data_IF_123640688890
#
_entry.id   IF_123640688890
#
_cell.length_a   1.000
_cell.length_b   1.000
_cell.length_c   1.000
_cell.angle_alpha   90.00
_cell.angle_beta   90.00
_cell.angle_gamma   90.00
#
_symmetry.space_group_name_H-M   'P 1'
#
loop_
_entity.id
_entity.type
_entity.pdbx_description
1 polymer ?
#
# COMPACT_ATOMS: atom_id res chain seq x y z
N UNK A 1 -17.43 -13.09 -6.97
CA UNK A 1 -16.64 -13.43 -6.08
C UNK A 1 -14.82 -12.68 -6.25
N UNK A 2 -14.75 -11.99 -5.62
CA UNK A 2 -13.63 -10.96 -5.62
C UNK A 2 -12.53 -11.57 -4.91
N UNK A 3 -11.17 -11.75 -6.16
CA UNK A 3 -10.20 -12.75 -5.21
C UNK A 3 -9.34 -11.62 -4.81
N UNK A 4 -9.74 -12.01 -3.62
CA UNK A 4 -8.09 -11.32 -2.13
C UNK A 4 -7.13 -12.41 -2.45
N UNK A 5 -6.20 -11.29 -2.46
CA UNK A 5 -5.03 -12.02 -1.94
C UNK A 5 -4.80 -12.38 -0.60
N UNK A 6 -4.04 -13.67 -0.13
CA UNK A 6 -3.79 -14.06 0.99
C UNK A 6 -2.40 -14.67 0.92
N UNK A 7 -1.86 -13.66 2.57
CA UNK A 7 -0.45 -13.77 2.53
C UNK A 7 -0.27 -14.50 3.67
N UNK A 8 0.47 -15.74 2.99
CA UNK A 8 0.78 -16.64 4.34
C UNK A 8 2.51 -16.12 5.14
N UNK A 9 2.50 -16.55 6.88
CA UNK A 9 3.29 -16.53 7.49
C UNK A 9 3.24 -17.89 8.03
N UNK A 10 4.65 -18.11 7.98
CA UNK A 10 5.24 -19.42 8.72
C UNK A 10 6.18 -19.83 9.73
N UNK A 11 6.01 -20.62 10.89
CA UNK A 11 6.77 -20.75 12.09
C UNK A 11 6.74 -21.68 12.75
N UNK A 12 7.27 -21.57 14.13
CA UNK A 12 7.23 -22.98 14.63
C UNK A 12 6.50 -23.89 15.27
N UNK A 13 5.37 -22.66 15.66
CA UNK A 13 4.19 -22.98 16.31
C UNK A 13 3.13 -22.23 15.60
N UNK A 14 2.39 -23.18 14.15
CA UNK A 14 1.54 -22.38 13.30
C UNK A 14 0.06 -21.74 13.89
N UNK A 15 -0.22 -20.64 14.34
CA UNK A 15 -1.11 -19.97 14.15
C UNK A 15 -1.72 -19.63 12.88
N UNK A 16 -2.26 -20.27 12.32
CA UNK A 16 -3.22 -19.91 10.77
C UNK A 16 -4.00 -18.81 10.93
N UNK A 17 -3.86 -17.63 10.75
CA UNK A 17 -4.29 -16.08 10.60
C UNK A 17 -4.25 -15.75 8.97
N UNK A 18 -5.60 -16.06 8.17
CA UNK A 18 -5.75 -15.76 7.02
C UNK A 18 -6.15 -14.14 7.12
N UNK A 19 -5.23 -13.27 6.66
CA UNK A 19 -5.43 -11.91 6.58
C UNK A 19 -5.80 -12.00 5.43
N UNK A 20 -6.98 -10.77 5.44
CA UNK A 20 -8.30 -9.97 4.22
C UNK A 20 -7.24 -8.67 4.01
N UNK A 21 -6.47 -9.05 3.05
CA UNK A 21 -5.97 -7.14 3.08
C UNK A 21 -6.93 -6.34 2.29
N UNK A 22 -7.59 -5.29 2.54
CA UNK A 22 -8.97 -4.31 1.51
C UNK A 22 -7.85 -3.12 1.54
N UNK A 23 -7.67 -2.58 0.13
CA UNK A 23 -7.01 -1.58 -0.47
C UNK A 23 -8.24 -0.80 -0.57
N UNK A 24 -8.78 0.10 -0.25
CA UNK A 24 -10.53 0.93 -0.30
C UNK A 24 -10.01 1.53 -1.68
N UNK A 25 -11.00 1.48 -2.81
CA UNK A 25 -10.84 1.71 -4.05
C UNK A 25 -9.93 0.93 -5.14
N UNK A 26 -9.25 0.18 -5.16
CA UNK A 26 -8.21 -0.32 -5.51
C UNK A 26 -8.41 -2.11 -5.93
N UNK A 27 -8.45 -2.50 -6.50
CA UNK A 27 -7.78 -3.94 -7.07
C UNK A 27 -6.77 -4.45 -6.68
N UNK A 28 -6.21 -5.65 -6.02
CA UNK A 28 -5.47 -5.53 -5.55
C UNK A 28 -4.24 -6.55 -7.21
N UNK A 29 -4.75 -7.19 -7.93
CA UNK A 29 -4.17 -7.54 -8.96
C UNK A 29 -3.31 -6.20 -9.84
N UNK A 30 -4.17 -5.24 -10.11
CA UNK A 30 -3.83 -4.09 -10.27
C UNK A 30 -2.90 -2.98 -9.79
N UNK A 31 -2.93 -3.29 -7.98
CA UNK A 31 -1.83 -2.44 -7.41
C UNK A 31 -0.52 -2.86 -7.42
N UNK A 32 -0.68 -4.66 -7.41
CA UNK A 32 0.46 -5.74 -7.38
C UNK A 32 0.86 -5.29 -8.42
N UNK A 33 0.34 -5.62 -10.09
CA UNK A 33 1.16 -5.06 -11.34
C UNK A 33 1.89 -3.52 -11.32
N UNK A 34 1.60 -2.51 -10.86
CA UNK A 34 2.43 -1.31 -10.36
C UNK A 34 3.43 -1.25 -8.97
N UNK A 35 3.08 -2.48 -8.50
CA UNK A 35 3.52 -2.32 -7.04
C UNK A 35 5.12 -1.96 -7.00
N UNK A 36 5.81 -1.22 -6.27
CA UNK A 36 7.46 -0.63 -6.13
C UNK A 36 8.22 -1.54 -5.25
N UNK A 37 9.17 -2.12 -5.57
CA UNK A 37 10.06 -2.89 -4.74
C UNK A 37 11.17 -2.01 -3.83
N UNK A 38 10.96 -1.95 -2.62
CA UNK A 38 12.08 -1.37 -1.53
C UNK A 38 13.06 -2.84 -1.49
N UNK A 39 14.34 -2.51 -1.52
CA UNK A 39 15.59 -3.07 -1.04
C UNK A 39 15.90 -2.81 0.34
N UNK A 40 15.32 -3.48 1.54
CA UNK A 40 15.54 -3.40 2.71
C UNK A 40 16.73 -4.92 3.26
N UNK A 41 18.08 -4.23 3.35
CA UNK A 41 18.99 -4.90 3.35
C UNK A 41 19.13 -5.42 2.01
N UNK A 42 18.90 -7.25 2.41
CA UNK A 42 18.90 -8.57 1.20
C UNK A 42 17.60 -8.59 1.17
N UNK A 43 16.13 -8.20 1.54
CA UNK A 43 15.16 -8.44 1.27
C UNK A 43 14.25 -7.57 0.54
N UNK A 44 13.53 -8.42 -0.73
CA UNK A 44 13.06 -7.32 -1.75
C UNK A 44 11.84 -7.52 -0.72
N UNK A 45 10.98 -5.86 -0.53
CA UNK A 45 10.10 -5.65 0.25
C UNK A 45 9.06 -5.35 -0.90
N UNK A 46 7.91 -5.52 -1.65
CA UNK A 46 7.25 -5.08 -2.41
C UNK A 46 5.90 -4.34 -1.55
N UNK A 47 5.68 -2.91 -2.17
CA UNK A 47 4.91 -1.96 -1.26
C UNK A 47 4.00 -1.49 -2.83
N UNK A 48 3.00 -1.10 -2.36
CA UNK A 48 1.99 0.06 -3.53
C UNK A 48 2.66 1.14 -3.67
N UNK A 49 2.23 1.60 -5.06
CA UNK A 49 2.70 3.27 -5.61
C UNK A 49 2.21 4.11 -3.88
N UNK A 50 3.09 4.89 -3.30
CA UNK A 50 2.66 5.92 -2.88
C UNK A 50 1.08 6.86 -3.12
N UNK A 51 1.35 7.14 -4.57
CA UNK A 51 -0.19 7.58 -4.92
C UNK A 51 -1.35 6.52 -5.14
N UNK A 52 -1.43 5.51 -5.14
CA UNK A 52 -2.60 4.34 -4.82
C UNK A 52 -2.97 4.30 -3.08
N UNK A 53 -1.68 4.44 -2.20
CA UNK A 53 -2.28 4.56 -1.03
C UNK A 53 -2.56 5.38 -0.14
N UNK A 54 -2.20 7.07 -0.88
CA UNK A 54 -3.12 8.10 -0.80
C UNK A 54 -3.95 8.37 -1.23
N UNK A 55 -4.78 7.81 -2.01
CA UNK A 55 -6.03 7.59 -2.87
C UNK A 55 -7.03 6.96 -1.86
N UNK A 56 -6.11 5.94 -1.47
CA UNK A 56 -6.95 4.78 -0.76
C UNK A 56 -7.64 5.25 0.63
N UNK A 57 -6.46 6.10 1.24
CA UNK A 57 -6.68 6.77 2.21
C UNK A 57 -7.81 7.50 2.51
N UNK A 58 -7.63 8.91 1.30
CA UNK A 58 -8.54 9.73 1.24
C UNK A 58 -9.90 8.64 1.12
N UNK A 59 -10.30 7.52 0.33
CA UNK A 59 -11.35 6.55 0.43
C UNK A 59 -11.90 6.34 0.76
N UNK A 60 -11.03 5.54 2.30
CA UNK A 60 -11.43 5.52 3.56
C UNK A 60 -11.73 6.19 4.58
N UNK A 61 -12.00 7.06 3.94
CA UNK A 61 -12.60 8.54 5.10
C UNK A 61 -12.39 8.34 6.67
N UNK A 62 -10.97 7.90 6.93
CA UNK A 62 -10.53 7.71 8.43
C UNK A 62 -9.56 9.10 8.74
N UNK A 63 -10.41 10.08 9.49
CA UNK A 63 -9.93 11.31 10.43
C UNK A 63 -8.39 11.31 10.45
N UNK A 64 -7.86 10.45 11.07
CA UNK A 64 -6.68 10.07 11.23
C UNK A 64 -5.70 10.06 9.89
N UNK A 65 -6.12 9.88 9.43
CA UNK A 65 -5.45 9.84 7.57
C UNK A 65 -5.44 10.87 6.89
N UNK A 66 -6.51 11.88 6.94
CA UNK A 66 -6.95 12.77 6.71
C UNK A 66 -5.74 14.45 7.76
N UNK A 67 -5.63 13.47 8.57
CA UNK A 67 -3.97 14.39 9.36
C UNK A 67 -2.58 14.28 8.97
N UNK A 68 -2.87 12.97 8.61
CA UNK A 68 -1.38 12.18 7.64
C UNK A 68 -1.50 12.87 6.51
N UNK A 69 -2.39 13.05 5.91
CA UNK A 69 -2.31 13.59 4.10
C UNK A 69 -1.99 15.13 4.22
N UNK A 70 -2.63 15.84 5.48
CA UNK A 70 -2.14 17.25 5.48
C UNK A 70 -0.90 17.47 5.85
N UNK A 71 -0.28 17.00 6.85
CA UNK A 71 1.14 17.24 7.78
C UNK A 71 1.98 16.78 6.60
N UNK A 72 2.09 15.67 5.63
CA UNK A 72 2.81 15.94 4.69
C UNK A 72 2.26 15.98 3.13
N UNK A 73 1.45 16.80 3.03
CA UNK A 73 1.14 17.07 1.84
C UNK A 73 1.93 17.84 0.66
N UNK A 74 2.70 18.71 1.25
CA UNK A 74 4.34 19.47 0.52
C UNK A 74 5.17 18.51 -0.02
N UNK A 75 5.83 17.14 0.98
CA UNK A 75 6.40 16.25 0.32
C UNK A 75 5.79 15.04 -0.53
N UNK A 76 4.30 15.24 -0.23
CA UNK A 76 3.68 14.28 -1.54
C UNK A 76 3.39 14.54 -2.76
N UNK A 77 3.28 16.45 -2.98
CA UNK A 77 3.07 16.81 -3.89
C UNK A 77 4.47 17.12 -4.69
N UNK A 78 5.46 17.28 -4.50
CA UNK A 78 7.05 16.74 -4.80
C UNK A 78 7.10 15.34 -5.10
N UNK A 79 6.80 14.34 -4.13
CA UNK A 79 7.32 13.24 -5.13
C UNK A 79 6.26 12.81 -6.09
N UNK A 80 5.24 13.49 -6.42
CA UNK A 80 3.76 13.27 -7.49
C UNK A 80 4.09 13.97 -8.86
N UNK A 81 5.06 15.03 -8.13
CA UNK A 81 5.99 16.06 -10.25
C UNK A 81 5.88 14.54 -10.82
N UNK A 82 5.88 14.66 -11.86
CA UNK A 82 6.13 13.76 -13.13
C UNK A 82 7.86 14.22 -12.88
N UNK A 83 8.59 13.42 -12.71
CA UNK A 83 10.37 13.79 -12.80
C UNK A 83 10.42 14.41 -15.23
N UNK A 84 10.81 15.62 -14.71
CA UNK A 84 10.90 16.22 -15.94
C UNK A 84 12.53 15.48 -16.66
N UNK A 85 11.91 14.60 -17.33
CA UNK A 85 12.92 14.26 -18.58
C UNK A 85 12.42 14.44 -19.63
#
# INVERSE_FOLDING_TARGET
MSRRAVTRATGENELRVDFTLVMKGFEFEAVWAERHLFHIDAVEVPTARLLHIVESKQAAGRDKDKLFLATHLDALQQLLKPDDV
#
